data_IF_052109348914
#
_entry.id   IF_052109348914
#
_cell.length_a   1.000
_cell.length_b   1.000
_cell.length_c   1.000
_cell.angle_alpha   90.00
_cell.angle_beta   90.00
_cell.angle_gamma   90.00
#
_symmetry.space_group_name_H-M   'P 1'
#
loop_
_entity.id
_entity.type
_entity.pdbx_description
1 polymer ?
#
# COMPACT_ATOMS: atom_id res chain seq x y z
N UNK A 1 -80.48 41.78 26.40
CA UNK A 1 -80.98 40.24 25.08
C UNK A 1 -79.80 39.35 25.48
N UNK A 2 -79.30 38.74 26.30
CA UNK A 2 -79.66 37.03 26.42
C UNK A 2 -78.86 36.12 25.49
N UNK A 3 -77.58 35.28 25.27
CA UNK A 3 -77.70 34.06 25.51
C UNK A 3 -76.03 33.85 25.38
N UNK A 4 -75.62 32.90 26.46
CA UNK A 4 -75.34 31.21 26.81
C UNK A 4 -74.36 30.49 26.17
N UNK A 5 -73.68 30.24 27.01
CA UNK A 5 -72.66 29.29 27.16
C UNK A 5 -72.96 27.90 25.90
N UNK A 6 -71.85 27.83 25.35
CA UNK A 6 -71.42 26.33 25.22
C UNK A 6 -70.03 25.75 25.23
N UNK A 7 -69.44 25.54 26.46
CA UNK A 7 -67.95 24.86 26.40
C UNK A 7 -67.94 23.29 25.39
N UNK A 8 -67.18 23.10 24.62
CA UNK A 8 -67.51 21.74 24.05
C UNK A 8 -65.81 21.14 23.32
N UNK A 9 -65.50 20.58 24.57
CA UNK A 9 -64.01 19.92 24.44
C UNK A 9 -64.38 18.68 23.55
N UNK A 10 -64.07 18.75 22.55
CA UNK A 10 -63.41 18.03 21.19
C UNK A 10 -62.43 17.33 21.46
N UNK A 11 -62.26 16.59 22.03
CA UNK A 11 -60.92 15.00 21.82
C UNK A 11 -61.18 14.91 20.44
N UNK A 12 -60.28 15.34 19.29
CA UNK A 12 -60.13 15.21 17.95
C UNK A 12 -58.96 14.37 17.74
N UNK A 13 -58.42 13.22 18.14
CA UNK A 13 -57.46 12.76 18.00
C UNK A 13 -57.13 12.53 16.40
N UNK A 14 -55.74 13.28 16.54
CA UNK A 14 -54.81 13.34 14.88
C UNK A 14 -54.66 11.62 14.79
N UNK A 15 -55.56 11.57 13.23
CA UNK A 15 -54.64 10.18 13.14
C UNK A 15 -53.24 10.15 12.92
N UNK A 16 -51.91 10.02 13.12
CA UNK A 16 -50.91 9.57 12.74
C UNK A 16 -50.77 8.50 11.82
N UNK A 17 -51.59 9.37 10.58
CA UNK A 17 -50.89 8.02 9.67
C UNK A 17 -49.25 7.53 9.55
N UNK A 18 -49.07 6.46 10.11
CA UNK A 18 -48.17 6.24 9.94
C UNK A 18 -48.10 5.65 8.45
N UNK A 19 -47.15 6.22 7.63
CA UNK A 19 -47.04 5.73 6.40
C UNK A 19 -45.53 5.41 6.64
N UNK A 20 -44.88 4.02 7.48
CA UNK A 20 -44.58 2.92 7.33
C UNK A 20 -44.87 2.14 6.19
N UNK A 21 -44.07 2.05 4.85
CA UNK A 21 -43.72 1.16 4.39
C UNK A 21 -43.97 1.46 3.10
N UNK A 22 -42.81 2.09 2.56
CA UNK A 22 -42.07 2.64 1.50
C UNK A 22 -41.22 1.92 1.13
N UNK A 23 -41.04 0.05 0.44
CA UNK A 23 -40.46 -1.00 0.37
C UNK A 23 -39.21 -0.05 -0.10
N UNK A 24 -38.01 -0.62 0.73
CA UNK A 24 -36.79 -0.02 -0.09
C UNK A 24 -36.78 -0.70 -1.36
N UNK A 25 -36.15 0.29 -1.84
CA UNK A 25 -35.87 -0.15 -3.45
C UNK A 25 -34.37 -0.63 -3.42
N UNK A 26 -34.09 -1.92 -3.17
CA UNK A 26 -32.79 -2.62 -3.12
C UNK A 26 -32.40 -2.64 -4.35
N UNK A 27 -32.82 -1.70 -5.52
CA UNK A 27 -31.63 -1.74 -6.84
C UNK A 27 -30.68 -0.78 -6.78
N UNK A 28 -29.97 -0.96 -6.11
CA UNK A 28 -28.59 -0.60 -6.16
C UNK A 28 -28.18 -2.01 -7.17
N UNK A 29 -28.21 -1.69 -8.78
CA UNK A 29 -27.27 -2.39 -9.36
C UNK A 29 -25.87 -2.63 -8.99
N UNK A 30 -25.36 -3.23 -8.07
CA UNK A 30 -24.04 -3.40 -8.02
C UNK A 30 -23.06 -3.37 -9.30
N UNK A 31 -22.77 -2.64 -9.36
CA UNK A 31 -21.80 -2.63 -11.09
C UNK A 31 -20.81 -3.27 -11.14
N UNK A 32 -21.05 -4.79 -11.55
CA UNK A 32 -19.79 -5.87 -11.39
C UNK A 32 -18.93 -5.54 -12.04
N UNK A 33 -17.74 -4.94 -11.58
CA UNK A 33 -16.63 -4.56 -12.07
C UNK A 33 -15.86 -5.98 -12.21
N UNK A 34 -15.52 -6.23 -13.12
CA UNK A 34 -14.50 -7.14 -13.37
C UNK A 34 -13.21 -6.73 -13.76
N UNK A 35 -12.64 -7.60 -12.94
CA UNK A 35 -10.99 -7.02 -13.56
C UNK A 35 -9.71 -7.45 -14.65
N UNK A 36 -9.60 -6.76 -14.80
CA UNK A 36 -8.56 -6.85 -16.17
C UNK A 36 -7.74 -8.51 -15.83
N UNK A 37 -7.65 -9.35 -17.06
CA UNK A 37 -6.60 -10.58 -16.79
C UNK A 37 -5.41 -10.21 -18.13
N UNK A 38 -4.48 -10.38 -17.86
CA UNK A 38 -3.13 -10.65 -18.27
C UNK A 38 -3.85 -11.60 -19.56
N UNK A 39 -3.16 -11.36 -20.91
CA UNK A 39 -3.03 -11.93 -21.98
C UNK A 39 -2.11 -12.37 -22.06
N UNK A 40 -0.74 -10.99 -22.26
CA UNK A 40 0.44 -11.49 -22.82
C UNK A 40 0.88 -10.22 -21.96
N UNK A 41 2.42 -10.99 -20.90
CA UNK A 41 3.21 -10.37 -20.28
C UNK A 41 4.95 -10.72 -21.05
N UNK A 42 5.44 -9.67 -21.71
CA UNK A 42 6.36 -9.79 -21.89
C UNK A 42 7.80 -9.25 -20.70
N UNK A 43 8.50 -10.66 -20.34
CA UNK A 43 8.95 -10.19 -19.61
C UNK A 43 10.11 -8.86 -19.90
N UNK A 44 10.54 -8.24 -18.44
CA UNK A 44 11.96 -7.37 -18.55
C UNK A 44 13.25 -8.19 -19.21
N UNK A 45 13.99 -7.47 -20.57
CA UNK A 45 15.18 -7.55 -20.69
C UNK A 45 15.93 -7.02 -19.68
N UNK A 46 16.81 -8.39 -19.48
CA UNK A 46 17.81 -8.11 -18.45
C UNK A 46 18.82 -7.58 -19.18
N UNK A 47 19.12 -5.82 -18.41
CA UNK A 47 20.74 -5.10 -18.65
C UNK A 47 22.16 -6.20 -18.97
N UNK A 48 22.76 -6.04 -20.13
CA UNK A 48 23.85 -6.41 -20.40
C UNK A 48 25.07 -6.93 -19.12
N UNK A 49 25.25 -5.75 -18.69
CA UNK A 49 26.17 -4.69 -17.96
C UNK A 49 25.86 -5.13 -16.23
N UNK A 50 24.40 -5.48 -16.33
CA UNK A 50 24.31 -6.10 -15.17
C UNK A 50 24.24 -8.01 -15.00
N UNK A 51 24.00 -8.31 -16.10
CA UNK A 51 23.58 -9.48 -16.26
C UNK A 51 25.67 -10.27 -16.25
N UNK A 52 26.50 -9.45 -16.80
CA UNK A 52 27.94 -9.44 -16.65
C UNK A 52 28.67 -9.14 -15.24
N UNK A 53 28.37 -8.63 -14.24
CA UNK A 53 28.09 -8.03 -13.24
C UNK A 53 27.55 -9.25 -12.25
N UNK A 54 26.64 -9.60 -12.40
CA UNK A 54 25.94 -10.83 -11.62
C UNK A 54 24.97 -9.70 -10.76
N UNK A 55 24.68 -8.83 -10.79
CA UNK A 55 23.76 -7.62 -10.13
C UNK A 55 22.53 -8.17 -10.47
N UNK A 56 21.81 -8.39 -9.42
CA UNK A 56 20.19 -8.28 -9.37
C UNK A 56 19.60 -7.30 -8.92
N UNK A 57 17.92 -7.43 -8.51
CA UNK A 57 17.68 -6.10 -8.07
C UNK A 57 16.02 -6.54 -8.06
N UNK A 58 15.32 -5.27 -8.08
CA UNK A 58 13.88 -5.18 -8.14
C UNK A 58 13.49 -3.94 -9.11
N UNK A 59 12.55 -3.52 -9.27
CA UNK A 59 11.25 -2.74 -9.92
C UNK A 59 9.76 -2.89 -9.56
N UNK A 60 9.27 -1.97 -8.86
CA UNK A 60 7.39 -1.62 -8.51
C UNK A 60 7.13 -1.16 -9.36
N UNK A 61 6.33 -1.49 -10.27
CA UNK A 61 5.68 -0.19 -10.92
C UNK A 61 4.02 -0.08 -10.55
N UNK A 62 3.63 0.62 -11.08
CA UNK A 62 1.90 1.32 -11.02
C UNK A 62 1.82 1.32 -12.83
N UNK A 63 0.92 0.92 -13.21
CA UNK A 63 0.60 1.27 -14.71
C UNK A 63 -1.36 1.21 -14.84
N UNK A 64 -1.19 1.48 -16.33
CA UNK A 64 -3.21 1.53 -16.32
C UNK A 64 -3.00 0.53 -17.67
N UNK A 65 -4.46 -0.25 -17.32
CA UNK A 65 -4.88 -1.36 -18.28
C UNK A 65 -5.86 -0.79 -19.37
N UNK A 66 -5.52 -0.17 -20.51
CA UNK A 66 -6.65 0.66 -21.46
C UNK A 66 -8.01 -0.47 -21.74
N UNK A 67 -9.03 0.20 -22.25
CA UNK A 67 -10.39 -0.42 -22.91
C UNK A 67 -10.23 -0.79 -23.83
N UNK A 68 -8.46 -0.83 -24.43
CA UNK A 68 -8.13 -1.42 -26.08
C UNK A 68 -7.43 -2.74 -25.28
N UNK A 69 -6.97 -3.03 -23.60
CA UNK A 69 -5.95 -4.15 -23.32
C UNK A 69 -5.23 -3.96 -23.19
N UNK A 70 -4.47 -2.59 -23.83
CA UNK A 70 -3.25 -1.91 -23.73
C UNK A 70 -2.70 -1.58 -22.51
N UNK A 71 -1.29 -1.52 -21.51
CA UNK A 71 -1.23 -0.82 -20.75
C UNK A 71 -0.77 0.54 -21.20
N UNK A 72 -0.89 1.50 -20.45
CA UNK A 72 0.07 2.75 -20.55
C UNK A 72 0.47 3.21 -19.34
N UNK A 73 1.09 4.72 -19.07
CA UNK A 73 1.25 5.43 -17.80
C UNK A 73 2.01 4.76 -16.95
N UNK A 74 2.69 4.04 -17.19
CA UNK A 74 3.44 3.09 -16.15
C UNK A 74 4.58 4.25 -15.57
N UNK A 75 4.69 3.71 -14.51
CA UNK A 75 5.67 4.88 -13.22
C UNK A 75 6.01 3.86 -12.43
N UNK A 76 7.25 4.23 -12.14
CA UNK A 76 8.14 3.34 -11.06
C UNK A 76 7.74 4.28 -9.81
N UNK A 77 6.93 3.08 -8.58
CA UNK A 77 6.44 3.44 -7.38
C UNK A 77 7.81 3.14 -6.23
N UNK A 78 8.66 2.29 -6.68
CA UNK A 78 9.79 2.53 -5.93
C UNK A 78 10.87 0.76 -6.59
N UNK A 79 12.47 0.90 -6.45
CA UNK A 79 12.82 0.52 -7.09
C UNK A 79 14.05 -0.11 -5.68
N UNK A 80 15.15 -0.95 -6.50
CA UNK A 80 16.33 -1.59 -5.45
C UNK A 80 17.16 -0.33 -5.99
N UNK A 81 17.03 0.89 -6.85
CA UNK A 81 18.25 1.93 -6.89
C UNK A 81 18.51 1.88 -7.90
N UNK A 82 18.39 1.04 -9.35
CA UNK A 82 19.14 0.35 -10.29
C UNK A 82 18.64 1.13 -11.42
N UNK A 83 18.92 2.56 -12.26
CA UNK A 83 17.80 2.86 -13.51
C UNK A 83 17.92 2.46 -14.62
N UNK A 84 19.10 0.97 -14.57
CA UNK A 84 18.97 -0.13 -15.79
C UNK A 84 18.05 -0.65 -15.85
N UNK A 85 17.21 -1.23 -14.53
CA UNK A 85 16.06 -2.05 -14.01
C UNK A 85 14.73 -1.13 -14.56
N UNK A 86 14.89 -0.22 -13.83
CA UNK A 86 13.54 0.44 -13.88
C UNK A 86 13.67 0.74 -15.19
N UNK A 87 14.18 1.39 -16.06
CA UNK A 87 13.92 1.27 -17.69
C UNK A 87 13.43 0.32 -18.31
N UNK A 88 14.26 -0.71 -18.15
CA UNK A 88 14.03 -2.40 -18.86
C UNK A 88 12.54 -2.29 -18.46
N UNK A 89 11.81 -2.64 -17.07
CA UNK A 89 11.04 -2.80 -16.49
C UNK A 89 9.90 -2.00 -17.06
N UNK A 90 9.93 -0.75 -17.44
CA UNK A 90 8.79 0.31 -17.86
C UNK A 90 8.93 -0.10 -19.75
N UNK A 91 10.06 -0.53 -20.34
CA UNK A 91 9.81 -0.78 -21.59
C UNK A 91 8.93 -2.04 -21.84
N UNK A 92 9.30 -3.00 -20.29
CA UNK A 92 8.50 -4.49 -20.62
C UNK A 92 6.65 -4.17 -20.35
N UNK A 93 6.56 -2.76 -19.43
CA UNK A 93 5.26 -2.99 -19.42
C UNK A 93 4.45 -2.33 -20.60
N UNK A 94 5.36 -1.64 -20.55
CA UNK A 94 4.94 -1.17 -22.08
C UNK A 94 4.15 -1.89 -23.15
N UNK A 95 4.37 -3.39 -23.46
CA UNK A 95 4.34 -4.24 -24.18
C UNK A 95 3.24 -5.48 -24.00
N UNK A 96 2.90 -5.31 -22.77
CA UNK A 96 1.54 -5.93 -22.34
C UNK A 96 0.14 -6.09 -22.68
N UNK A 97 -0.31 -6.89 -22.82
CA UNK A 97 -2.06 -7.23 -23.43
C UNK A 97 -2.81 -7.54 -22.23
N UNK A 98 -3.75 -6.84 -22.08
CA UNK A 98 -4.72 -8.09 -20.93
C UNK A 98 -6.23 -7.80 -21.82
N UNK A 99 -6.94 -8.67 -21.35
CA UNK A 99 -8.14 -8.68 -21.28
C UNK A 99 -8.62 -7.15 -20.38
N UNK A 100 -9.11 -6.44 -21.04
CA UNK A 100 -9.54 -5.39 -20.72
C UNK A 100 -10.77 -5.29 -18.76
N UNK A 101 -10.76 -4.70 -18.15
CA UNK A 101 -11.34 -4.27 -17.06
C UNK A 101 -13.16 -4.48 -18.16
N UNK A 102 -14.25 -4.92 -17.28
CA UNK A 102 -15.12 -4.59 -17.96
C UNK A 102 -16.50 -4.40 -16.61
N UNK A 103 -17.05 -3.13 -17.11
CA UNK A 103 -17.87 -2.88 -15.87
C UNK A 103 -19.07 -2.76 -16.65
N UNK A 104 -20.51 -3.34 -16.36
CA UNK A 104 -21.36 -3.97 -16.92
C UNK A 104 -21.31 -3.92 -18.34
N UNK A 105 -20.68 -4.98 -18.50
CA UNK A 105 -20.69 -5.73 -20.24
C UNK A 105 -19.59 -4.64 -21.10
N UNK A 106 -19.40 -3.32 -20.44
CA UNK A 106 -18.24 -2.08 -21.67
C UNK A 106 -16.87 -2.24 -21.34
N UNK A 107 -15.92 -2.29 -21.91
CA UNK A 107 -14.63 -2.41 -21.69
C UNK A 107 -14.40 -0.93 -20.81
N UNK A 108 -13.52 -0.61 -19.74
CA UNK A 108 -13.22 0.58 -19.19
C UNK A 108 -11.71 0.66 -18.36
N UNK A 109 -11.38 1.45 -18.58
CA UNK A 109 -9.35 1.81 -17.81
C UNK A 109 -9.47 1.28 -16.76
N UNK A 110 -8.58 0.62 -16.18
CA UNK A 110 -8.24 0.19 -15.00
C UNK A 110 -6.90 0.76 -14.39
N UNK A 111 -6.94 1.55 -13.22
CA UNK A 111 -6.08 2.69 -13.26
C UNK A 111 -5.33 2.32 -12.27
N UNK A 112 -5.41 1.46 -11.43
CA UNK A 112 -4.36 1.47 -10.40
C UNK A 112 -3.99 0.20 -10.27
N UNK A 113 -3.09 -0.45 -11.17
CA UNK A 113 -2.61 -1.50 -11.31
C UNK A 113 -0.95 -1.42 -10.64
N UNK A 114 -0.75 -2.29 -9.94
CA UNK A 114 0.84 -2.66 -9.62
C UNK A 114 1.48 -4.11 -9.74
N UNK A 115 2.46 -3.93 -9.85
CA UNK A 115 3.72 -5.07 -10.24
C UNK A 115 5.32 -4.88 -9.18
N UNK A 116 5.68 -6.06 -9.07
CA UNK A 116 6.77 -5.57 -8.62
C UNK A 116 7.48 -7.00 -10.09
N UNK A 117 8.69 -6.69 -10.52
CA UNK A 117 9.28 -7.25 -11.17
C UNK A 117 10.67 -7.71 -10.53
N UNK A 118 11.11 -8.95 -10.40
CA UNK A 118 12.57 -9.10 -9.87
C UNK A 118 13.59 -9.12 -10.99
N UNK A 119 14.64 -8.74 -11.07
CA UNK A 119 15.93 -9.11 -11.84
C UNK A 119 16.58 -10.18 -11.48
N UNK A 120 16.47 -11.21 -11.59
CA UNK A 120 17.40 -12.36 -11.01
C UNK A 120 18.07 -13.09 -12.19
N UNK A 121 19.28 -13.76 -12.41
CA UNK A 121 19.80 -14.86 -13.21
C UNK A 121 19.30 -16.08 -12.41
N UNK A 122 18.66 -16.27 -11.54
CA UNK A 122 18.42 -17.71 -11.05
C UNK A 122 19.98 -18.67 -10.68
N UNK A 123 21.26 -17.80 -10.76
CA UNK A 123 22.29 -19.03 -10.50
C UNK A 123 21.99 -19.84 -9.16
N UNK A 124 22.49 -20.92 -9.30
CA UNK A 124 22.26 -21.61 -7.88
C UNK A 124 23.11 -20.63 -6.51
N UNK A 125 23.03 -19.68 -5.93
CA UNK A 125 23.29 -19.03 -4.79
C UNK A 125 22.37 -18.12 -5.06
N UNK A 126 22.39 -17.83 -3.50
CA UNK A 126 22.75 -16.60 -2.95
C UNK A 126 23.73 -16.69 -1.61
N UNK A 127 25.06 -16.35 -1.80
CA UNK A 127 25.92 -16.09 -0.71
C UNK A 127 25.95 -14.94 -0.65
N UNK A 128 26.20 -13.92 0.23
CA UNK A 128 26.36 -12.98 0.54
C UNK A 128 27.82 -12.41 0.52
N UNK A 129 28.15 -11.76 -0.34
CA UNK A 129 29.64 -11.62 -0.69
C UNK A 129 30.54 -11.61 0.70
N UNK A 130 31.49 -12.45 0.57
CA UNK A 130 32.53 -12.21 1.63
C UNK A 130 32.97 -11.06 1.81
N UNK A 131 33.04 -10.13 1.05
CA UNK A 131 33.74 -8.28 1.13
C UNK A 131 32.36 -8.48 1.89
N UNK A 132 30.91 -7.85 1.52
CA UNK A 132 29.96 -7.59 2.33
C UNK A 132 29.65 -7.95 3.29
N UNK A 133 29.83 -9.10 3.98
CA UNK A 133 29.82 -9.70 4.82
C UNK A 133 30.51 -9.29 6.19
N UNK A 134 31.81 -9.39 5.70
CA UNK A 134 33.04 -8.73 6.83
C UNK A 134 32.70 -7.23 6.90
N UNK A 135 32.04 -5.98 6.04
CA UNK A 135 31.74 -5.05 6.42
C UNK A 135 30.35 -5.31 7.38
N UNK A 136 28.92 -5.42 7.26
CA UNK A 136 28.45 -5.88 7.78
C UNK A 136 28.81 -6.72 8.97
N UNK A 137 29.29 -7.20 9.24
CA UNK A 137 29.99 -8.07 10.47
C UNK A 137 30.37 -6.62 12.15
N UNK A 138 30.88 -6.17 10.94
CA UNK A 138 32.22 -5.22 11.81
C UNK A 138 30.27 -4.02 12.58
N UNK A 139 29.68 -3.49 11.32
CA UNK A 139 28.53 -2.62 11.87
C UNK A 139 27.52 -3.50 13.01
N UNK A 140 27.54 -4.83 12.87
CA UNK A 140 26.77 -5.80 13.44
C UNK A 140 27.50 -5.68 15.07
N UNK A 141 28.80 -5.91 15.25
CA UNK A 141 29.51 -5.99 16.50
C UNK A 141 29.63 -4.26 17.15
N UNK A 142 29.97 -3.12 16.06
CA UNK A 142 29.87 -2.14 16.35
C UNK A 142 28.29 -1.87 17.34
N UNK A 143 27.58 -1.97 16.96
CA UNK A 143 26.06 -1.50 17.21
C UNK A 143 25.53 -2.61 18.16
N UNK A 144 26.37 -3.95 18.88
CA UNK A 144 26.08 -4.64 19.99
C UNK A 144 27.30 -4.17 20.84
N UNK A 145 28.27 -3.62 20.73
CA UNK A 145 28.94 -3.38 21.43
C UNK A 145 28.65 -1.76 21.96
N UNK A 146 27.63 -0.83 21.00
CA UNK A 146 27.52 0.33 20.76
C UNK A 146 28.84 1.95 21.10
N UNK A 147 29.96 0.85 20.43
CA UNK A 147 30.80 2.03 19.86
C UNK A 147 30.55 2.75 18.83
N UNK A 148 30.39 4.22 19.70
CA UNK A 148 29.91 5.37 18.81
C UNK A 148 30.39 5.69 17.47
N UNK A 149 31.83 5.82 17.51
CA UNK A 149 32.87 6.03 16.63
C UNK A 149 32.59 5.09 15.51
N UNK A 150 32.54 4.11 15.55
CA UNK A 150 32.80 3.31 14.45
C UNK A 150 31.62 2.35 13.68
N UNK A 151 30.33 2.70 14.53
CA UNK A 151 29.26 2.69 13.81
C UNK A 151 28.98 3.47 12.75
N UNK A 152 29.08 4.74 12.90
CA UNK A 152 28.84 6.21 11.96
C UNK A 152 29.67 5.66 10.61
N UNK A 153 31.01 5.44 10.59
CA UNK A 153 32.07 4.55 9.32
C UNK A 153 31.60 3.64 9.05
N UNK A 154 31.02 2.63 9.53
CA UNK A 154 30.85 1.12 9.12
C UNK A 154 29.39 1.94 8.62
N UNK A 155 28.26 2.55 8.75
CA UNK A 155 27.11 1.90 9.11
C UNK A 155 26.77 3.06 7.02
N UNK A 156 28.15 4.52 6.97
CA UNK A 156 28.20 5.00 5.78
C UNK A 156 28.46 4.31 4.83
N UNK A 157 29.43 3.61 5.14
CA UNK A 157 30.27 2.36 3.92
C UNK A 157 29.20 1.18 3.68
N UNK A 158 28.32 0.98 4.39
CA UNK A 158 27.32 -0.09 4.40
C UNK A 158 26.53 0.55 3.26
N UNK A 159 25.59 1.74 3.50
CA UNK A 159 25.15 2.40 2.76
C UNK A 159 25.55 2.80 1.46
N UNK A 160 26.81 3.00 1.02
CA UNK A 160 27.30 3.40 0.20
C UNK A 160 27.65 1.68 -0.99
N UNK A 161 27.38 0.38 0.20
CA UNK A 161 28.14 -0.54 -0.82
C UNK A 161 27.04 -1.19 -1.69
N UNK A 162 28.04 -1.19 -2.95
CA UNK A 162 27.12 -1.57 -4.31
C UNK A 162 26.35 -3.14 -4.11
N UNK A 163 25.11 -3.73 -3.62
CA UNK A 163 24.65 -4.52 -3.61
C UNK A 163 24.74 -5.40 -5.05
N UNK A 164 25.04 -6.86 -4.46
CA UNK A 164 24.90 -7.81 -6.38
C UNK A 164 24.10 -8.53 -5.98
N UNK A 165 23.25 -9.18 -5.05
CA UNK A 165 22.16 -9.82 -4.93
C UNK A 165 20.84 -9.20 -3.93
N UNK A 166 20.04 -9.80 -4.05
CA UNK A 166 18.70 -9.68 -3.52
C UNK A 166 18.87 -9.62 -1.79
N UNK A 167 19.62 -10.96 -1.80
CA UNK A 167 19.96 -11.04 -0.31
C UNK A 167 20.53 -10.27 0.65
N UNK A 168 22.31 -9.85 -0.44
CA UNK A 168 22.59 -8.83 -0.10
C UNK A 168 21.90 -7.45 0.01
N UNK A 169 21.07 -6.67 -0.83
CA UNK A 169 19.89 -6.08 -0.51
C UNK A 169 18.91 -6.31 0.85
N UNK A 170 18.51 -7.26 1.14
CA UNK A 170 17.87 -7.82 2.53
C UNK A 170 18.76 -7.78 3.41
N UNK A 171 20.28 -8.24 4.34
CA UNK A 171 20.94 -7.48 5.16
C UNK A 171 21.47 -6.38 4.56
N UNK A 172 21.29 -5.46 4.05
CA UNK A 172 21.85 -4.23 3.84
C UNK A 172 20.64 -3.45 4.99
N UNK A 173 20.09 -3.73 4.48
CA UNK A 173 18.86 -2.58 4.65
C UNK A 173 18.51 -3.44 5.71
N UNK A 174 18.15 -4.46 6.57
CA UNK A 174 18.17 -5.00 8.01
C UNK A 174 19.29 -4.12 8.88
N UNK A 175 20.56 -4.26 8.94
CA UNK A 175 21.31 -3.46 9.60
C UNK A 175 21.22 -2.06 9.47
N UNK A 176 21.16 -1.64 8.53
CA UNK A 176 20.49 -0.38 8.10
C UNK A 176 19.57 0.17 8.86
N UNK A 177 18.23 -0.57 9.26
CA UNK A 177 17.17 -0.04 9.88
C UNK A 177 17.58 -0.20 11.54
N UNK A 178 18.54 -1.07 11.86
CA UNK A 178 18.90 -1.04 13.62
C UNK A 178 20.26 -0.18 13.58
N UNK A 179 21.19 0.89 12.55
CA UNK A 179 21.71 1.60 12.80
C UNK A 179 20.77 2.71 13.37
N UNK A 180 19.76 2.89 12.26
CA UNK A 180 18.67 4.00 12.16
C UNK A 180 17.61 3.87 13.59
N UNK A 181 17.64 2.92 14.44
CA UNK A 181 17.03 2.98 15.53
C UNK A 181 17.93 2.95 16.58
N UNK A 182 19.57 3.15 16.33
CA UNK A 182 20.22 3.59 17.56
C UNK A 182 20.80 4.82 17.26
N UNK A 183 20.45 5.16 16.17
CA UNK A 183 20.53 6.95 16.17
C UNK A 183 19.28 7.69 16.34
N UNK A 184 18.32 6.56 16.57
CA UNK A 184 16.53 7.64 16.64
C UNK A 184 15.96 7.87 15.34
N UNK A 185 16.45 7.94 14.76
CA UNK A 185 15.65 8.28 13.23
C UNK A 185 14.52 7.11 12.45
N UNK A 186 13.42 7.34 13.08
CA UNK A 186 12.04 6.16 12.80
C UNK A 186 11.73 6.89 11.40
N UNK A 187 12.11 7.99 11.13
CA UNK A 187 11.84 7.47 9.49
C UNK A 187 12.70 7.11 8.55
N UNK A 188 14.20 7.13 8.70
CA UNK A 188 14.79 6.39 8.22
C UNK A 188 14.65 5.15 8.56
N UNK A 189 14.60 4.65 9.79
CA UNK A 189 14.11 3.32 10.06
C UNK A 189 13.59 2.87 9.10
N UNK A 190 11.83 2.99 9.30
CA UNK A 190 10.87 2.56 8.34
C UNK A 190 11.54 2.21 7.08
N UNK A 191 12.08 3.28 6.09
CA UNK A 191 12.55 3.57 5.03
C UNK A 191 13.72 1.71 4.94
N UNK A 192 14.35 1.91 5.84
CA UNK A 192 15.29 0.79 5.37
C UNK A 192 14.04 -0.36 5.83
N UNK A 193 13.44 -0.80 6.47
CA UNK A 193 12.53 -1.61 7.06
C UNK A 193 11.78 -2.07 5.50
N UNK A 194 11.30 -0.81 4.98
CA UNK A 194 10.38 -1.43 3.98
C UNK A 194 11.57 -1.74 2.59
N UNK A 195 12.31 -1.78 2.46
CA UNK A 195 13.20 -2.00 1.79
C UNK A 195 14.08 -3.58 1.85
N UNK A 196 14.08 -3.68 3.45
CA UNK A 196 14.22 -4.63 3.98
C UNK A 196 12.85 -5.95 3.51
N UNK A 197 11.92 -5.74 3.79
CA UNK A 197 11.00 -6.22 3.49
C UNK A 197 10.92 -6.82 2.64
N UNK A 198 11.47 -6.20 1.42
CA UNK A 198 11.31 -6.20 -0.04
C UNK A 198 12.67 -6.61 -0.89
N UNK A 199 13.04 -8.74 -0.25
CA UNK A 199 13.74 -9.57 -1.00
C UNK A 199 13.08 -10.45 -1.96
N UNK A 200 14.01 -11.36 -2.60
CA UNK A 200 13.69 -12.50 -3.17
C UNK A 200 13.17 -13.07 -2.65
N UNK A 201 11.85 -13.60 -3.67
CA UNK A 201 10.81 -14.72 -3.09
C UNK A 201 9.71 -14.58 -1.87
N UNK A 202 9.53 -12.63 -0.99
CA UNK A 202 8.70 -12.67 -0.33
C UNK A 202 7.62 -12.55 -1.13
N UNK A 203 7.47 -11.43 -2.04
CA UNK A 203 5.80 -11.87 -3.11
C UNK A 203 5.61 -13.08 -3.22
N UNK A 204 6.50 -13.67 -3.90
CA UNK A 204 5.92 -14.94 -4.16
C UNK A 204 5.18 -16.28 -2.74
N UNK A 205 5.82 -15.95 -2.03
CA UNK A 205 5.60 -16.33 -0.50
C UNK A 205 4.16 -15.55 0.27
N UNK A 206 4.04 -14.98 -0.15
CA UNK A 206 2.50 -13.61 0.10
C UNK A 206 1.55 -14.30 -0.77
N UNK A 207 2.34 -14.16 -1.93
CA UNK A 207 0.99 -14.84 -2.70
C UNK A 207 0.59 -16.32 -2.69
N UNK A 208 1.42 -16.97 -2.32
CA UNK A 208 0.87 -18.61 -2.15
C UNK A 208 0.11 -18.44 -0.54
N UNK A 209 0.46 -17.93 0.15
CA UNK A 209 -0.12 -18.16 2.04
C UNK A 209 -1.39 -17.12 1.51
N UNK A 210 -1.85 -15.95 0.52
CA UNK A 210 -3.08 -15.88 0.64
C UNK A 210 -3.60 -17.00 -0.33
N UNK A 211 -3.54 -17.63 -1.76
CA UNK A 211 -4.20 -18.27 -1.87
C UNK A 211 -4.72 -19.25 -1.10
N UNK A 212 -3.58 -20.21 -0.17
CA UNK A 212 -4.40 -20.76 0.64
C UNK A 212 -5.46 -20.43 1.97
N UNK A 213 -5.30 -18.85 2.49
CA UNK A 213 -6.09 -19.04 3.42
C UNK A 213 -8.01 -18.20 2.48
N UNK A 214 -7.85 -17.69 1.27
CA UNK A 214 -8.88 -17.73 0.33
C UNK A 214 -9.79 -18.82 -0.14
N UNK A 215 -8.60 -19.63 -0.04
CA UNK A 215 -9.40 -20.89 -0.39
C UNK A 215 -9.91 -21.92 0.92
N UNK A 216 -9.49 -21.09 2.14
CA UNK A 216 -10.10 -21.72 3.77
C UNK A 216 -11.41 -20.97 3.94
N UNK A 217 -11.54 -19.59 3.41
CA UNK A 217 -12.54 -18.49 4.15
C UNK A 217 -13.86 -18.88 2.92
N UNK A 218 -13.58 -19.76 1.36
CA UNK A 218 -14.74 -19.38 0.91
C UNK A 218 -15.77 -21.25 1.38
N UNK A 219 -15.53 -22.00 2.27
CA UNK A 219 -15.72 -23.20 2.30
C UNK A 219 -16.08 -24.07 1.34
N UNK A 220 -15.41 -24.05 0.36
CA UNK A 220 -15.20 -25.03 -0.66
C UNK A 220 -14.65 -26.38 0.50
N UNK A 221 -14.70 -27.56 0.70
CA UNK A 221 -13.93 -28.38 0.91
C UNK A 221 -13.09 -29.18 0.04
N UNK A 222 -12.23 -28.14 0.13
CA UNK A 222 -11.09 -28.58 -0.23
C UNK A 222 -10.42 -29.15 1.13
N UNK A 223 -10.14 -30.50 0.86
CA UNK A 223 -9.27 -31.24 2.41
C UNK A 223 -8.11 -30.54 2.45
N UNK A 224 -8.57 -30.05 3.61
CA UNK A 224 -7.53 -29.72 4.76
C UNK A 224 -6.73 -28.33 3.81
N UNK A 225 -5.94 -27.46 4.51
CA UNK A 225 -4.66 -26.51 4.81
C UNK A 225 -3.54 -27.43 4.47
N UNK A 226 -3.89 -28.90 5.01
CA UNK A 226 -2.88 -29.74 4.61
C UNK A 226 -2.53 -29.85 3.61
N UNK A 227 -3.41 -30.16 2.78
CA UNK A 227 -2.85 -31.18 1.06
C UNK A 227 -2.04 -29.91 -0.04
N UNK A 228 -2.51 -28.84 0.19
CA UNK A 228 -1.96 -28.03 -0.36
C UNK A 228 -0.29 -27.58 0.06
N UNK A 229 -0.20 -27.31 1.14
CA UNK A 229 1.05 -27.15 1.76
C UNK A 229 2.12 -28.40 1.75
N UNK A 230 1.11 -29.40 1.59
CA UNK A 230 1.70 -30.79 1.90
C UNK A 230 2.21 -30.70 0.53
N UNK A 231 1.33 -30.66 -0.64
CA UNK A 231 1.90 -30.36 -2.19
C UNK A 231 3.46 -29.41 -2.51
N UNK A 232 3.88 -28.34 -1.93
CA UNK A 232 4.63 -27.77 -1.99
C UNK A 232 5.61 -28.91 -1.60
N UNK A 233 7.00 -28.88 -2.99
CA UNK A 233 8.59 -29.69 -2.85
C UNK A 233 8.68 -29.22 -1.58
N UNK A 234 9.49 -30.28 -1.34
CA UNK A 234 10.48 -30.29 -0.07
C UNK A 234 11.75 -29.00 -0.10
N UNK A 235 12.15 -28.40 -1.18
CA UNK A 235 12.95 -27.46 -1.46
C UNK A 235 12.33 -26.00 -1.04
N UNK A 236 11.15 -26.26 -1.48
CA UNK A 236 9.96 -24.73 -1.22
C UNK A 236 9.55 -24.62 -0.16
N UNK A 237 9.30 -25.47 0.59
CA UNK A 237 8.92 -25.67 2.33
C UNK A 237 10.01 -25.41 2.97
N UNK A 238 11.45 -25.42 2.68
CA UNK A 238 12.77 -24.91 3.36
C UNK A 238 12.70 -23.44 3.33
N UNK A 239 12.86 -23.30 1.93
CA UNK A 239 12.53 -21.76 1.22
C UNK A 239 11.90 -20.79 2.13
N UNK A 240 10.33 -21.34 2.15
CA UNK A 240 9.32 -20.56 2.77
C UNK A 240 9.67 -20.52 4.43
N UNK A 241 10.13 -21.30 4.71
CA UNK A 241 10.17 -21.69 6.39
C UNK A 241 11.17 -20.30 6.67
N UNK A 242 12.39 -20.03 5.88
CA UNK A 242 13.52 -19.34 6.03
C UNK A 242 13.14 -17.72 5.47
N UNK A 243 12.17 -17.68 4.55
CA UNK A 243 11.73 -16.05 4.54
C UNK A 243 10.80 -15.63 5.47
N UNK A 244 9.75 -16.85 6.21
CA UNK A 244 9.13 -16.47 7.56
C UNK A 244 9.55 -16.08 8.28
N UNK A 245 11.11 -16.48 8.79
CA UNK A 245 12.14 -15.96 10.02
C UNK A 245 11.88 -14.69 9.62
N UNK A 246 12.52 -14.82 8.25
CA UNK A 246 13.25 -13.19 8.18
C UNK A 246 12.45 -12.17 7.97
N UNK A 247 11.38 -12.52 7.44
CA UNK A 247 10.06 -11.33 7.62
C UNK A 247 9.88 -11.11 8.78
N UNK A 248 9.28 -12.18 9.92
CA UNK A 248 8.80 -11.61 10.96
C UNK A 248 9.41 -10.71 12.06
N UNK A 249 10.67 -10.48 12.27
CA UNK A 249 10.80 -9.23 13.13
C UNK A 249 10.63 -7.91 12.45
N UNK A 250 11.19 -8.16 11.08
CA UNK A 250 11.53 -6.85 9.92
C UNK A 250 9.75 -6.60 10.22
N UNK A 251 8.67 -6.67 9.56
CA UNK A 251 7.67 -6.62 9.71
C UNK A 251 6.95 -6.10 11.00
N UNK A 252 7.43 -6.69 12.25
CA UNK A 252 7.38 -6.55 13.49
C UNK A 252 7.49 -4.95 14.31
N UNK A 253 8.76 -5.12 13.74
CA UNK A 253 9.46 -3.69 13.56
C UNK A 253 8.62 -2.16 12.91
N UNK A 254 8.69 -2.58 11.94
CA UNK A 254 8.07 -1.82 10.74
C UNK A 254 6.68 -1.48 11.15
N UNK A 255 5.41 -2.28 11.79
CA UNK A 255 4.52 -2.49 12.37
C UNK A 255 4.30 -0.84 13.57
N UNK A 256 5.23 -1.70 14.32
CA UNK A 256 5.42 -0.39 15.54
C UNK A 256 5.74 1.07 15.19
N UNK A 257 6.57 1.13 13.97
CA UNK A 257 6.97 2.56 13.43
C UNK A 257 5.68 2.92 13.07
N UNK A 258 5.13 2.46 11.97
CA UNK A 258 3.61 2.90 11.11
C UNK A 258 2.63 2.89 12.37
N UNK A 259 2.14 2.12 13.43
CA UNK A 259 1.47 2.61 14.14
C UNK A 259 1.90 4.19 15.12
N UNK A 260 2.96 4.40 15.24
CA UNK A 260 3.63 5.69 15.91
C UNK A 260 3.43 6.80 15.14
N UNK A 261 3.66 6.54 13.74
CA UNK A 261 3.58 7.63 12.59
C UNK A 261 1.99 7.76 12.34
N UNK A 262 1.21 6.99 12.89
CA UNK A 262 -0.28 6.98 12.86
C UNK A 262 -0.37 6.64 11.19
N UNK A 263 0.38 5.57 10.54
CA UNK A 263 0.04 5.28 9.02
C UNK A 263 -0.86 4.14 8.84
N UNK A 264 -2.00 4.42 9.47
CA UNK A 264 -3.33 3.04 9.45
C UNK A 264 -2.81 2.51 7.73
N UNK A 265 -2.92 3.27 6.81
CA UNK A 265 -3.18 1.64 5.57
C UNK A 265 -1.48 0.69 5.39
N UNK A 266 -0.78 1.61 5.94
CA UNK A 266 0.53 1.08 5.71
C UNK A 266 0.28 -0.47 7.39
N UNK A 267 0.09 0.40 8.06
CA UNK A 267 -0.15 -0.48 9.43
C UNK A 267 -0.92 -1.82 8.92
N UNK A 268 -2.03 -1.88 8.44
CA UNK A 268 -3.21 -2.65 8.41
C UNK A 268 -2.63 -3.52 6.93
N UNK A 269 -2.07 -3.23 6.06
CA UNK A 269 -1.06 -4.22 5.09
C UNK A 269 -0.22 -4.91 5.80
N UNK A 270 0.29 -4.26 6.98
CA UNK A 270 1.58 -4.90 7.66
C UNK A 270 1.21 -6.37 8.45
N UNK A 271 0.21 -5.89 8.91
CA UNK A 271 -1.02 -6.67 10.31
C UNK A 271 -1.40 -7.87 9.47
N UNK A 272 -1.70 -7.71 8.11
CA UNK A 272 -2.39 -8.74 7.69
C UNK A 272 -1.53 -9.44 6.90
N UNK A 273 -0.10 -8.93 6.83
CA UNK A 273 1.30 -9.87 6.24
C UNK A 273 1.71 -10.49 7.52
N UNK A 274 1.68 -9.99 8.57
CA UNK A 274 2.10 -10.65 10.18
C UNK A 274 1.24 -11.94 10.01
N UNK A 275 0.19 -11.50 10.25
CA UNK A 275 -1.02 -12.71 10.22
C UNK A 275 -1.19 -14.02 9.34
N UNK A 276 -0.24 -13.50 7.93
CA UNK A 276 0.13 -14.95 7.34
C UNK A 276 1.23 -15.63 7.69
N UNK A 277 2.19 -15.28 8.78
CA UNK A 277 3.37 -15.70 8.90
C UNK A 277 3.58 -17.00 10.05
N UNK A 278 4.41 -18.07 9.81
CA UNK A 278 3.93 -18.97 11.09
C UNK A 278 4.28 -18.62 12.19
N UNK A 279 5.72 -17.91 11.91
CA UNK A 279 6.75 -17.16 13.57
C UNK A 279 5.54 -16.13 14.11
N UNK A 280 4.59 -15.47 13.56
CA UNK A 280 3.82 -14.92 14.41
C UNK A 280 2.89 -15.49 15.06
N UNK A 281 2.93 -16.55 15.27
CA UNK A 281 1.57 -17.68 15.74
C UNK A 281 1.62 -17.04 17.16
N UNK A 282 2.66 -16.95 18.04
CA UNK A 282 2.80 -16.37 19.56
C UNK A 282 2.12 -15.00 20.15
N UNK A 283 1.76 -13.96 18.98
CA UNK A 283 1.42 -12.96 18.90
C UNK A 283 0.32 -13.00 18.10
N UNK A 284 -0.15 -13.71 17.21
CA UNK A 284 -1.39 -13.84 16.69
C UNK A 284 -2.96 -13.31 17.73
N UNK A 285 -2.98 -13.26 18.67
CA UNK A 285 -4.42 -12.59 19.01
C UNK A 285 -3.97 -10.97 19.14
N UNK A 286 -2.75 -10.42 19.33
CA UNK A 286 -1.81 -8.76 19.39
C UNK A 286 -2.57 -8.23 18.29
N UNK A 287 -1.97 -9.39 17.09
CA UNK A 287 -2.06 -8.80 16.07
C UNK A 287 -4.05 -8.43 15.28
N UNK A 288 -4.63 -9.55 15.56
CA UNK A 288 -6.07 -9.74 15.61
C UNK A 288 -6.70 -8.68 16.20
N UNK A 289 -6.11 -8.13 17.21
CA UNK A 289 -7.17 -7.08 18.09
C UNK A 289 -6.29 -5.96 16.90
N UNK A 290 -4.96 -5.57 16.90
CA UNK A 290 -4.05 -4.38 16.24
C UNK A 290 -5.15 -4.67 14.98
N UNK A 291 -5.38 -5.30 14.05
CA UNK A 291 -6.04 -5.54 12.74
C UNK A 291 -7.70 -4.56 12.73
N UNK A 292 -8.54 -5.07 13.94
CA UNK A 292 -9.61 -4.78 14.44
C UNK A 292 -9.44 -2.97 14.88
N UNK A 293 -8.58 -2.93 15.77
CA UNK A 293 -8.55 -1.43 15.93
C UNK A 293 -7.86 -0.91 14.77
N UNK A 294 -7.43 -1.05 14.06
CA UNK A 294 -7.10 -0.22 12.78
C UNK A 294 -8.81 -0.09 12.03
N UNK A 295 -9.34 -1.18 11.89
CA UNK A 295 -10.32 -0.81 10.77
C UNK A 295 -11.31 -0.07 11.71
N UNK A 296 -11.47 0.01 12.87
CA UNK A 296 -12.21 1.09 13.51
C UNK A 296 -11.90 2.39 13.41
N UNK A 297 -10.30 2.80 13.34
CA UNK A 297 -9.89 4.18 12.98
C UNK A 297 -10.45 4.25 11.31
N UNK A 298 -10.31 3.52 10.40
CA UNK A 298 -11.13 3.39 8.84
C UNK A 298 -12.30 4.10 9.25
N UNK A 299 -12.96 3.22 9.68
CA UNK A 299 -14.77 3.35 9.86
C UNK A 299 -15.29 4.71 10.41
N UNK A 300 -14.36 5.20 11.89
CA UNK A 300 -14.59 5.88 12.59
C UNK A 300 -14.96 7.38 12.06
N UNK A 301 -15.25 8.53 12.60
CA UNK A 301 -15.53 10.14 12.32
C UNK A 301 -13.95 11.13 12.71
N UNK A 302 -13.10 10.30 12.94
CA UNK A 302 -11.48 10.80 12.89
C UNK A 302 -11.05 11.02 11.87
N UNK A 303 -10.25 12.13 11.55
CA UNK A 303 -9.74 12.74 10.35
C UNK A 303 -8.17 11.57 10.91
N UNK A 304 -7.85 10.98 9.47
CA UNK A 304 -6.92 10.56 9.70
C UNK A 304 -5.77 11.22 8.33
N UNK A 305 -4.51 11.60 9.22
CA UNK A 305 -3.59 12.72 9.06
C UNK A 305 -2.17 11.87 9.03
N UNK A 306 -1.67 12.05 7.25
CA UNK A 306 -0.46 11.98 7.13
C UNK A 306 0.91 13.11 7.01
N UNK A 307 1.50 12.87 7.69
CA UNK A 307 2.65 13.57 7.30
C UNK A 307 3.65 13.20 5.89
N UNK A 308 3.83 13.97 5.03
CA UNK A 308 4.27 13.64 3.60
C UNK A 308 6.01 14.30 3.57
N UNK A 309 6.56 14.15 2.83
CA UNK A 309 7.48 14.57 2.04
C UNK A 309 7.65 14.08 0.53
N UNK A 310 7.99 15.43 -0.35
CA UNK A 310 8.84 14.92 -1.79
C UNK A 310 10.07 15.17 -1.63
N UNK A 311 10.52 13.69 -1.61
CA UNK A 311 12.22 13.51 -1.82
C UNK A 311 12.61 13.97 -3.43
N UNK A 312 14.19 14.37 -3.51
CA UNK A 312 14.61 14.81 -4.85
C UNK A 312 14.41 13.90 -5.69
N UNK A 313 13.99 14.43 -6.89
CA UNK A 313 13.05 13.90 -8.37
C UNK A 313 12.51 12.78 -8.18
N UNK A 314 11.17 12.82 -7.21
CA UNK A 314 10.07 11.60 -7.12
C UNK A 314 8.97 12.02 -6.51
N UNK A 315 8.15 11.70 -6.59
CA UNK A 315 7.00 12.32 -6.21
C UNK A 315 6.17 11.38 -5.13
N UNK A 316 4.79 12.12 -4.38
CA UNK A 316 4.54 11.33 -2.85
C UNK A 316 3.42 10.78 -3.61
N UNK A 317 3.62 9.29 -3.20
CA UNK A 317 2.43 8.40 -3.52
C UNK A 317 1.73 7.71 -2.35
N UNK A 318 0.51 7.58 -2.50
CA UNK A 318 -0.71 7.09 -1.24
C UNK A 318 -1.74 6.12 -1.96
N UNK A 319 -2.09 5.15 -0.78
CA UNK A 319 -3.48 4.48 -0.77
C UNK A 319 -4.17 5.01 0.00
N UNK A 320 -5.37 5.85 -0.73
CA UNK A 320 -6.82 6.16 -0.14
C UNK A 320 -7.13 5.17 1.06
N UNK A 321 -7.45 5.14 2.04
CA UNK A 321 -8.52 4.32 3.27
C UNK A 321 -10.04 5.29 2.57
N UNK A 322 -10.16 6.39 2.44
CA UNK A 322 -11.50 7.14 2.24
C UNK A 322 -11.67 7.94 0.67
N UNK A 323 -12.90 8.07 0.71
CA UNK A 323 -13.16 9.13 -0.81
C UNK A 323 -13.23 10.48 -0.47
N UNK A 324 -12.85 11.23 0.68
CA UNK A 324 -12.70 12.69 1.16
C UNK A 324 -11.19 12.78 1.23
N UNK A 325 -10.17 13.38 0.62
CA UNK A 325 -9.32 14.12 1.60
C UNK A 325 -9.19 15.93 1.16
N UNK A 326 -8.10 16.10 1.89
CA UNK A 326 -7.34 17.43 1.34
C UNK A 326 -5.81 17.08 1.77
N UNK A 327 -5.16 18.33 1.16
CA UNK A 327 -3.53 18.57 1.31
C UNK A 327 -3.38 19.44 2.19
N UNK A 328 -2.96 19.78 3.40
CA UNK A 328 -2.71 20.92 4.40
C UNK A 328 -1.17 20.97 4.75
N UNK A 329 -0.97 22.14 5.35
CA UNK A 329 0.66 22.57 5.71
C UNK A 329 1.15 22.38 4.81
N UNK A 330 1.21 23.18 3.64
CA UNK A 330 1.96 23.16 1.96
C UNK A 330 2.89 23.79 2.62
N UNK A 331 4.69 23.36 2.92
CA UNK A 331 5.79 23.91 2.81
C UNK A 331 6.15 24.04 1.52
N UNK A 332 6.26 24.45 0.47
CA UNK A 332 6.88 24.23 -1.07
C UNK A 332 6.09 24.42 -1.70
N UNK A 333 6.01 23.84 -3.04
CA UNK A 333 5.16 23.94 -3.79
C UNK A 333 4.57 22.99 -4.81
N UNK A 334 3.39 22.66 -4.77
CA UNK A 334 2.60 20.94 -5.27
C UNK A 334 2.25 21.32 -6.45
N UNK A 335 2.33 20.93 -7.57
CA UNK A 335 2.34 20.57 -8.98
C UNK A 335 1.45 20.47 -9.70
N UNK A 336 0.79 18.56 -9.01
CA UNK A 336 -0.09 17.94 -9.88
C UNK A 336 -0.43 16.85 -9.01
N UNK A 337 -1.96 16.40 -8.78
CA UNK A 337 -2.45 15.22 -8.32
C UNK A 337 -2.69 14.53 -9.42
N UNK A 338 -2.27 13.85 -9.30
CA UNK A 338 -3.17 12.44 -10.17
C UNK A 338 -3.79 11.48 -9.67
N UNK A 339 -5.02 11.23 -9.12
CA UNK A 339 -5.73 10.81 -8.76
C UNK A 339 -5.99 8.88 -9.47
N UNK A 340 -5.70 8.02 -8.88
CA UNK A 340 -5.85 6.52 -9.51
C UNK A 340 -6.45 5.97 -8.79
N UNK A 341 -7.89 5.35 -9.22
CA UNK A 341 -8.62 4.21 -8.32
C UNK A 341 -8.64 2.93 -9.42
N UNK A 342 -9.65 2.28 -9.41
CA UNK A 342 -9.89 0.48 -9.66
C UNK A 342 -10.44 1.28 -10.90
N UNK A 343 -11.61 1.99 -11.20
CA UNK A 343 -12.45 2.37 -12.82
C UNK A 343 -11.81 3.85 -13.52
N UNK A 344 -11.20 4.60 -12.88
CA UNK A 344 -10.52 6.34 -12.91
C UNK A 344 -9.60 6.75 -12.99
N UNK A 345 -9.39 7.51 -13.80
CA UNK A 345 -8.33 8.61 -13.14
C UNK A 345 -7.94 9.89 -13.56
N UNK A 346 -8.09 10.75 -12.60
CA UNK A 346 -8.09 12.40 -13.07
C UNK A 346 -6.94 12.83 -12.28
N UNK A 347 -6.68 13.67 -13.05
CA UNK A 347 -5.53 14.85 -13.04
C UNK A 347 -6.08 16.38 -12.20
N UNK A 348 -5.83 16.21 -11.07
CA UNK A 348 -6.21 17.89 -10.84
C UNK A 348 -4.71 18.55 -10.53
N UNK A 349 -5.08 20.00 -10.74
CA UNK A 349 -4.44 20.86 -10.05
C UNK A 349 -4.61 20.88 -8.72
N UNK A 350 -3.48 21.19 -8.30
CA UNK A 350 -2.89 21.40 -6.71
C UNK A 350 -3.48 23.04 -5.90
N UNK A 351 -4.62 23.01 -5.50
CA UNK A 351 -4.65 24.00 -4.51
C UNK A 351 -4.52 24.16 -3.56
N UNK A 352 -4.15 24.67 -2.03
CA UNK A 352 -4.53 24.82 -0.65
C UNK A 352 -5.92 24.91 0.01
N UNK A 353 -6.79 24.55 -0.53
CA UNK A 353 -8.01 25.06 -0.05
C UNK A 353 -8.96 23.66 -0.26
N UNK A 354 -8.56 22.97 -1.43
CA UNK A 354 -9.59 22.28 -1.93
C UNK A 354 -9.69 20.75 -0.72
N UNK A 355 -10.70 20.61 -0.79
CA UNK A 355 -11.14 19.22 -0.57
C UNK A 355 -11.62 18.21 -1.51
N UNK A 356 -11.35 17.02 -1.26
CA UNK A 356 -11.46 16.43 -2.81
C UNK A 356 -11.99 15.65 -2.53
N UNK A 357 -13.33 15.53 -2.98
CA UNK A 357 -14.43 14.01 -2.42
C UNK A 357 -14.72 13.37 -4.00
N UNK A 358 -13.89 11.68 -4.15
CA UNK A 358 -13.99 10.91 -4.98
C UNK A 358 -15.24 10.53 -5.04
N UNK A 359 -15.91 10.09 -6.26
CA UNK A 359 -16.91 8.93 -6.01
C UNK A 359 -16.57 7.67 -5.40
N UNK A 360 -17.63 7.30 -4.75
CA UNK A 360 -17.63 5.63 -4.19
C UNK A 360 -17.42 4.83 -5.17
N UNK A 361 -17.88 5.11 -6.38
CA UNK A 361 -18.04 4.30 -7.58
C UNK A 361 -16.54 4.10 -8.33
N UNK A 362 -15.52 5.12 -8.04
CA UNK A 362 -14.08 4.76 -8.46
C UNK A 362 -13.58 3.78 -7.48
N UNK A 363 -14.03 3.45 -6.39
CA UNK A 363 -13.17 2.33 -5.87
C UNK A 363 -11.90 2.23 -5.23
N UNK A 364 -11.18 1.84 -4.24
CA UNK A 364 -9.97 1.70 -4.16
C UNK A 364 -8.53 2.69 -4.54
N UNK A 365 -8.58 4.16 -4.36
CA UNK A 365 -8.12 5.23 -4.82
C UNK A 365 -6.85 5.37 -4.39
N UNK A 366 -5.59 5.62 -4.90
CA UNK A 366 -4.49 6.24 -4.58
C UNK A 366 -4.17 7.48 -5.11
N UNK A 367 -3.17 8.11 -4.82
CA UNK A 367 -3.10 9.52 -4.83
C UNK A 367 -1.66 9.72 -5.21
N UNK A 368 -0.94 10.22 -6.11
CA UNK A 368 0.69 10.31 -6.97
C UNK A 368 0.28 12.26 -6.78
N UNK A 369 0.94 12.84 -5.99
CA UNK A 369 1.59 14.00 -5.78
C UNK A 369 2.87 14.66 -6.41
N UNK A 370 2.83 15.13 -6.95
CA UNK A 370 4.17 16.04 -7.75
C UNK A 370 4.28 17.44 -7.03
N UNK A 371 5.55 18.00 -7.09
CA UNK A 371 5.47 18.87 -6.39
C UNK A 371 7.20 19.58 -6.53
N UNK A 372 8.10 20.81 -5.94
CA UNK A 372 9.29 20.94 -5.53
C UNK A 372 9.81 20.02 -4.93
N UNK A 373 11.35 19.48 -5.24
CA UNK A 373 11.64 18.94 -4.29
C UNK A 373 12.10 19.39 -2.81
N UNK A 374 12.06 18.18 -1.81
CA UNK A 374 11.68 18.62 -0.20
C UNK A 374 10.56 19.46 -0.01
N UNK A 375 9.30 18.93 -1.01
CA UNK A 375 7.66 19.91 -0.45
C UNK A 375 7.64 19.38 0.62
N UNK A 376 6.88 20.04 2.44
CA UNK A 376 6.43 19.28 3.03
C UNK A 376 4.90 19.42 2.76
N UNK A 377 3.96 18.40 3.23
CA UNK A 377 2.62 18.40 3.12
C UNK A 377 1.67 17.57 4.32
N UNK A 378 0.66 17.51 4.44
CA UNK A 378 -0.17 16.75 5.07
C UNK A 378 -1.23 16.41 4.14
N UNK A 379 -1.18 14.99 4.49
CA UNK A 379 -2.78 14.29 3.41
C UNK A 379 -3.72 14.53 4.58
N UNK A 380 -4.88 14.90 4.54
CA UNK A 380 -5.82 14.43 5.51
C UNK A 380 -6.80 13.96 5.17
N UNK A 381 -7.00 12.27 5.26
CA UNK A 381 -8.63 11.86 4.91
C UNK A 381 -9.48 12.35 5.87
N UNK A 382 -10.90 12.57 5.34
CA UNK A 382 -12.12 12.94 6.34
C UNK A 382 -12.69 11.74 6.27
N UNK A 383 -14.01 11.84 7.24
CA UNK A 383 -15.21 10.84 7.40
C UNK A 383 -16.11 11.48 6.11
N UNK A 384 -16.85 10.35 5.73
CA UNK A 384 -17.87 10.86 4.81
C UNK A 384 -19.27 11.75 5.67
N UNK A 385 -18.98 11.53 6.28
CA UNK A 385 -20.42 12.78 7.62
C UNK A 385 -19.82 14.43 7.25
N UNK A 386 -18.15 14.56 7.02
CA UNK A 386 -17.89 15.95 7.25
C UNK A 386 -18.09 16.34 6.35
N UNK A 387 -18.17 15.64 4.81
CA UNK A 387 -17.86 16.19 3.40
C UNK A 387 -19.14 16.89 3.40
N UNK A 388 -20.15 16.46 3.71
CA UNK A 388 -21.23 17.25 3.35
C UNK A 388 -21.82 18.80 3.96
N UNK A 389 -21.02 18.91 5.16
CA UNK A 389 -21.27 20.12 6.08
C UNK A 389 -20.56 21.47 5.45
N UNK A 390 -18.73 21.16 4.80
CA UNK A 390 -19.15 22.88 4.20
C UNK A 390 -19.31 22.94 2.82
N UNK A 391 -20.03 22.05 1.70
CA UNK A 391 -20.91 22.01 1.00
C UNK A 391 -21.96 22.91 0.80
N UNK A 392 -22.61 22.95 2.29
CA UNK A 392 -23.92 23.87 2.24
C UNK A 392 -23.51 25.08 2.61
N UNK A 393 -22.17 25.40 3.07
CA UNK A 393 -21.47 26.67 3.75
C UNK A 393 -21.43 27.66 2.69
N UNK A 394 -20.97 26.81 1.06
CA UNK A 394 -20.38 27.61 -0.09
C UNK A 394 -21.69 28.05 -0.96
N UNK A 395 -23.21 27.40 -0.34
CA UNK A 395 -24.19 27.96 -1.35
C UNK A 395 -25.49 29.40 -0.41
N UNK A 396 -24.48 29.83 0.41
CA UNK A 396 -25.61 31.09 1.37
C UNK A 396 -24.78 32.26 1.28
N UNK A 397 -23.62 32.46 0.45
CA UNK A 397 -23.19 33.90 -0.14
C UNK A 397 -23.30 34.53 -1.41
N UNK A 398 -24.78 34.14 -1.51
CA UNK A 398 -25.11 34.83 -2.73
C UNK A 398 -26.87 35.41 -2.65
N UNK A 399 -27.04 36.60 -1.45
CA UNK A 399 -28.29 37.47 -2.00
C UNK A 399 -27.67 38.73 -1.26
#
# INVERSE_FOLDING_TARGET
>A
MKYSILFTLICGGLPFTSTANEPIELSQELAVIQDAKPIKRVPPKYPVNQARNGVDGWVKLSFIVEPDGKTSNAIVESSSGISAFEREALKAVQKWQYDPAMENGKAIQQCYNSVRMEFSMGRNKPTVSKKFYRLYDKLASALDAKEAKDIEDYAERVAKYKIKTLEESQYKYTILADYAEYVGDKQLQLSYLDAAASFSGASDYFKDKRGLESAASVGLEVDSKSSREEQLSAVKKRKYAHIDKVLFPILHKKLVIELEFGQVSEALRTVNGLLLLDSASNNQAAYIKQKAFLKEIIDGDRPIVRSANIEENQFWHYRLLRNTFQLTDINGRLTKLDVRCRNKRHVYTVDDRSVWQLPETWQGCGVYIYGEDNTQFKLVELPSVLANQDASDSQTASD
#
